data_IF_711392354456
#
_entry.id   IF_711392354456
#
_cell.length_a   1.000
_cell.length_b   1.000
_cell.length_c   1.000
_cell.angle_alpha   90.00
_cell.angle_beta   90.00
_cell.angle_gamma   90.00
#
_symmetry.space_group_name_H-M   'P 1'
#
loop_
_entity.id
_entity.type
_entity.pdbx_description
1 polymer ?
#
# COMPACT_ATOMS: atom_id res chain seq x y z
N UNK A 1 10.15 62.56 -36.07
CA UNK A 1 10.67 61.46 -37.16
C UNK A 1 9.79 60.42 -37.31
N UNK A 2 8.81 60.92 -38.36
CA UNK A 2 8.65 61.10 -39.38
C UNK A 2 8.83 58.68 -39.66
N UNK A 3 7.98 58.42 -40.21
CA UNK A 3 7.02 56.73 -40.73
C UNK A 3 7.36 56.89 -41.73
N UNK A 4 8.11 56.24 -42.46
CA UNK A 4 8.13 56.03 -44.16
C UNK A 4 7.43 54.26 -44.10
N UNK A 5 6.34 54.89 -44.83
CA UNK A 5 6.05 53.33 -45.61
C UNK A 5 6.67 52.90 -46.74
N UNK A 6 7.08 51.98 -47.03
CA UNK A 6 7.33 51.31 -48.21
C UNK A 6 6.66 50.33 -49.39
N UNK A 7 5.91 50.69 -49.99
CA UNK A 7 4.74 49.73 -50.28
C UNK A 7 5.61 49.28 -51.94
N UNK A 8 6.22 48.00 -51.76
CA UNK A 8 6.23 47.46 -53.10
C UNK A 8 5.38 46.17 -53.78
N UNK A 9 4.52 46.56 -54.42
CA UNK A 9 3.68 45.23 -55.20
C UNK A 9 4.26 44.66 -56.53
N UNK A 10 4.66 43.39 -56.53
CA UNK A 10 4.31 43.34 -58.15
C UNK A 10 3.73 41.85 -58.19
N UNK A 11 2.92 41.75 -59.04
CA UNK A 11 1.74 40.95 -59.37
C UNK A 11 2.99 39.94 -60.45
N UNK A 12 3.12 38.50 -60.14
CA UNK A 12 2.68 37.85 -61.56
C UNK A 12 2.23 36.54 -60.94
N UNK A 13 1.29 35.70 -61.96
CA UNK A 13 1.02 34.81 -62.60
C UNK A 13 0.64 33.42 -61.75
N UNK A 14 0.04 32.75 -62.33
CA UNK A 14 -0.55 30.93 -61.75
C UNK A 14 0.60 29.89 -62.44
N UNK A 15 0.23 28.90 -61.37
CA UNK A 15 -0.07 27.57 -61.77
C UNK A 15 -0.02 26.55 -60.58
N UNK A 16 -1.32 25.92 -61.61
CA UNK A 16 -2.40 24.86 -61.12
C UNK A 16 -1.44 23.50 -60.77
N UNK A 17 -1.35 22.89 -59.65
CA UNK A 17 -1.36 22.01 -59.71
C UNK A 17 -1.97 20.90 -58.42
N UNK A 18 -2.77 20.10 -59.44
CA UNK A 18 -3.59 19.07 -58.56
C UNK A 18 -3.09 18.34 -57.73
N UNK A 19 -2.32 18.05 -56.31
CA UNK A 19 -2.28 16.74 -55.48
C UNK A 19 -3.37 16.54 -55.14
N UNK A 20 -3.75 14.91 -55.57
CA UNK A 20 -4.83 14.27 -54.68
C UNK A 20 -3.51 13.88 -53.26
N UNK A 21 -3.90 14.65 -52.11
CA UNK A 21 -3.38 14.00 -50.76
C UNK A 21 -4.49 13.62 -50.17
N UNK A 22 -4.81 11.69 -50.06
CA UNK A 22 -5.40 10.89 -49.88
C UNK A 22 -5.75 11.38 -47.99
N UNK A 23 -6.82 11.53 -47.89
CA UNK A 23 -7.25 11.56 -46.46
C UNK A 23 -7.07 9.90 -46.02
N UNK A 24 -5.69 9.93 -45.32
CA UNK A 24 -6.00 8.64 -44.42
C UNK A 24 -5.95 9.11 -43.29
N UNK A 25 -7.48 8.30 -43.01
CA UNK A 25 -8.26 8.74 -41.72
C UNK A 25 -7.36 8.42 -40.46
N UNK A 26 -6.47 9.03 -39.87
CA UNK A 26 -5.71 8.49 -39.07
C UNK A 26 -6.62 7.76 -37.44
N UNK A 27 -6.73 7.28 -37.26
CA UNK A 27 -7.93 6.19 -36.51
C UNK A 27 -7.10 6.76 -35.33
N UNK A 28 -7.52 7.86 -34.27
CA UNK A 28 -6.92 8.60 -32.96
C UNK A 28 -7.05 7.15 -32.14
N UNK A 29 -5.68 6.56 -32.41
CA UNK A 29 -5.57 5.38 -30.85
C UNK A 29 -6.52 6.57 -29.82
N UNK A 30 -7.36 5.39 -29.07
CA UNK A 30 -7.78 6.17 -27.77
C UNK A 30 -6.52 6.11 -26.58
N UNK A 31 -5.95 7.28 -26.28
CA UNK A 31 -5.00 7.87 -25.28
C UNK A 31 -4.82 6.45 -24.00
N UNK A 32 -4.32 5.81 -23.35
CA UNK A 32 -4.32 4.87 -22.52
C UNK A 32 -4.85 5.95 -21.55
N UNK A 33 -6.13 5.91 -20.61
CA UNK A 33 -6.70 6.37 -19.49
C UNK A 33 -6.06 5.83 -18.35
N UNK A 34 -4.57 6.53 -18.02
CA UNK A 34 -4.10 6.67 -16.71
C UNK A 34 -5.27 6.19 -15.77
N UNK A 35 -5.49 5.13 -15.49
CA UNK A 35 -6.43 4.34 -14.83
C UNK A 35 -5.85 4.91 -13.36
N UNK A 36 -6.40 6.02 -12.57
CA UNK A 36 -6.15 6.99 -11.47
C UNK A 36 -6.64 5.12 -10.46
N UNK A 37 -5.66 4.50 -10.01
CA UNK A 37 -6.19 3.94 -9.41
C UNK A 37 -6.40 4.08 -7.81
N UNK A 38 -7.58 4.94 -7.45
CA UNK A 38 -8.43 5.10 -6.77
C UNK A 38 -8.48 3.43 -5.59
N UNK A 39 -8.14 3.69 -4.70
CA UNK A 39 -8.40 2.04 -3.81
C UNK A 39 -9.47 1.90 -3.57
N UNK A 40 -10.33 1.65 -4.71
CA UNK A 40 -11.65 1.18 -3.84
C UNK A 40 -11.61 0.17 -3.33
N UNK A 41 -11.92 0.19 -2.06
CA UNK A 41 -11.93 -1.38 -1.14
C UNK A 41 -13.02 -2.09 -1.49
N UNK A 42 -12.58 -2.77 -2.85
CA UNK A 42 -13.30 -3.75 -3.38
C UNK A 42 -13.43 -5.03 -2.55
N UNK A 43 -15.40 -5.46 -2.31
CA UNK A 43 -15.40 -6.36 -1.52
C UNK A 43 -14.65 -7.48 -1.63
N UNK A 44 -13.94 -8.31 -0.18
CA UNK A 44 -14.15 -9.17 0.54
C UNK A 44 -13.96 -10.14 -0.22
N UNK A 45 -13.02 -10.60 -0.61
CA UNK A 45 -12.04 -12.00 -0.93
C UNK A 45 -11.44 -11.75 -0.02
N UNK A 46 -11.72 -12.79 0.95
CA UNK A 46 -9.36 -12.60 2.07
C UNK A 46 -8.69 -13.27 1.39
N UNK A 47 -7.72 -12.37 1.53
CA UNK A 47 -6.55 -12.96 0.62
C UNK A 47 -5.48 -13.45 1.45
N UNK A 48 -4.31 -14.32 1.07
CA UNK A 48 -3.18 -14.74 1.81
C UNK A 48 -1.88 -14.02 1.90
N UNK A 49 -1.96 -12.73 1.48
CA UNK A 49 -0.72 -11.56 1.32
C UNK A 49 -1.90 -10.35 1.72
N UNK A 50 -1.13 -9.64 2.82
CA UNK A 50 -1.37 -8.26 2.97
C UNK A 50 -0.34 -7.13 2.99
N UNK A 51 -0.86 -5.74 2.33
CA UNK A 51 0.03 -4.84 2.63
C UNK A 51 -1.02 -4.04 3.81
N UNK A 52 -0.66 -3.93 4.52
CA UNK A 52 -0.95 -3.55 6.09
C UNK A 52 -0.27 -1.77 6.03
N UNK A 53 -1.40 -1.05 6.06
CA UNK A 53 -0.71 0.28 6.10
C UNK A 53 -0.80 0.61 7.84
N UNK A 54 0.02 1.54 8.56
CA UNK A 54 -0.29 1.38 9.79
C UNK A 54 -0.06 3.95 9.46
N UNK A 55 -0.75 4.08 10.48
CA UNK A 55 -0.97 5.25 10.76
C UNK A 55 -1.49 6.02 11.78
N UNK A 56 -0.12 6.90 12.52
CA UNK A 56 -0.65 7.70 13.61
C UNK A 56 -0.51 9.20 13.89
N UNK A 57 -0.34 10.06 14.58
CA UNK A 57 -0.48 11.43 14.70
C UNK A 57 0.91 11.71 13.65
N UNK A 58 0.81 13.02 13.28
CA UNK A 58 2.27 13.90 13.23
C UNK A 58 2.70 13.51 11.61
N UNK A 59 2.14 11.87 11.29
CA UNK A 59 3.01 11.78 9.86
C UNK A 59 3.41 10.58 10.06
N UNK A 60 3.30 9.81 11.43
CA UNK A 60 3.87 8.78 11.71
C UNK A 60 3.37 7.65 10.96
N UNK A 61 4.04 6.74 10.71
CA UNK A 61 3.81 5.95 9.22
C UNK A 61 4.57 4.30 9.77
N UNK A 62 3.82 3.25 9.31
CA UNK A 62 4.12 1.96 9.58
C UNK A 62 3.91 1.17 7.96
N UNK A 63 4.49 -0.03 8.13
CA UNK A 63 4.12 -0.81 6.73
C UNK A 63 3.99 -2.44 7.21
N UNK A 64 3.44 -3.18 6.54
CA UNK A 64 3.44 -4.79 7.61
C UNK A 64 3.26 -5.62 5.83
N UNK A 65 4.48 -6.27 5.39
CA UNK A 65 4.44 -6.85 4.56
C UNK A 65 4.11 -8.08 4.88
N UNK A 66 2.40 -8.39 5.05
CA UNK A 66 2.36 -10.01 5.89
C UNK A 66 2.16 -11.06 4.19
N UNK A 67 2.69 -12.22 4.35
CA UNK A 67 2.94 -13.14 3.23
C UNK A 67 3.27 -14.26 3.59
N UNK A 68 2.60 -15.39 3.43
CA UNK A 68 1.90 -16.91 3.38
C UNK A 68 3.04 -17.27 1.88
N UNK A 69 3.48 -18.21 1.76
CA UNK A 69 4.25 -19.06 0.61
C UNK A 69 3.18 -19.95 0.50
N UNK A 70 3.81 -20.62 -0.64
CA UNK A 70 2.91 -21.88 -0.54
C UNK A 70 3.94 -22.81 -0.44
N UNK A 71 3.94 -23.23 1.42
CA UNK A 71 4.54 -24.10 1.81
C UNK A 71 3.55 -25.24 2.87
N UNK A 72 4.16 -26.67 3.66
CA UNK A 72 3.67 -26.96 4.03
C UNK A 72 3.48 -26.61 5.91
N UNK A 73 5.02 -25.91 5.83
CA UNK A 73 4.78 -25.14 7.36
C UNK A 73 4.13 -24.35 7.73
N UNK A 74 3.51 -23.57 6.63
CA UNK A 74 2.41 -22.64 6.87
C UNK A 74 2.74 -21.30 7.62
N UNK A 75 4.50 -20.99 7.98
CA UNK A 75 4.92 -19.57 7.95
C UNK A 75 4.41 -18.10 7.42
N UNK A 76 3.83 -17.86 8.26
CA UNK A 76 3.99 -15.74 7.72
C UNK A 76 4.97 -15.40 8.02
N UNK A 77 5.58 -14.55 6.71
CA UNK A 77 6.78 -13.59 7.24
C UNK A 77 6.14 -12.02 7.24
N UNK A 78 6.13 -11.77 8.40
CA UNK A 78 6.25 -10.21 8.14
C UNK A 78 6.95 -9.23 8.25
N UNK A 79 7.69 -8.72 7.10
CA UNK A 79 8.36 -7.41 7.11
C UNK A 79 7.82 -6.09 7.30
N UNK A 80 8.34 -5.87 8.55
CA UNK A 80 7.69 -4.64 9.13
C UNK A 80 8.76 -3.27 9.11
N UNK A 81 7.92 -2.50 8.69
CA UNK A 81 8.74 -1.06 8.72
C UNK A 81 8.14 0.08 9.02
N UNK A 82 8.83 1.03 10.09
CA UNK A 82 8.45 2.09 10.68
C UNK A 82 9.25 3.22 10.46
N UNK A 83 8.59 4.54 10.30
CA UNK A 83 9.10 5.60 10.24
C UNK A 83 7.99 6.94 11.21
N UNK A 84 9.25 7.68 11.49
CA UNK A 84 8.65 9.06 11.94
C UNK A 84 8.57 9.04 13.29
N UNK A 85 8.89 7.66 14.30
CA UNK A 85 8.62 7.63 15.03
C UNK A 85 9.70 8.22 16.07
N UNK A 86 9.38 7.86 17.71
CA UNK A 86 10.83 8.33 18.19
C UNK A 86 12.07 7.52 17.75
N UNK A 87 13.06 8.40 17.89
CA UNK A 87 14.49 8.04 17.78
C UNK A 87 14.92 6.83 18.59
N UNK A 88 16.01 6.00 18.64
CA UNK A 88 16.78 5.00 19.30
C UNK A 88 15.82 4.49 20.36
N UNK A 89 14.21 4.27 20.07
CA UNK A 89 13.26 3.65 20.43
C UNK A 89 12.31 2.59 20.13
N UNK A 90 12.34 1.94 21.32
CA UNK A 90 11.54 0.59 21.33
C UNK A 90 10.04 0.47 21.00
N UNK A 91 9.66 -0.21 19.72
CA UNK A 91 7.95 -0.30 19.38
C UNK A 91 7.90 -2.32 19.51
N UNK A 92 6.61 -2.64 19.45
CA UNK A 92 5.93 -3.34 19.43
C UNK A 92 5.14 -3.92 18.28
N UNK A 93 4.83 -4.40 17.50
CA UNK A 93 3.99 -5.02 16.79
C UNK A 93 2.97 -5.89 17.09
N UNK A 94 1.67 -5.76 17.31
CA UNK A 94 0.69 -6.36 17.50
C UNK A 94 -0.09 -6.31 16.83
N UNK A 95 -0.82 -7.58 16.86
CA UNK A 95 -2.48 -7.91 16.00
C UNK A 95 -3.50 -8.22 16.66
N UNK A 96 -4.86 -7.72 16.36
CA UNK A 96 -6.20 -8.70 17.11
C UNK A 96 -6.94 -9.45 15.85
N UNK A 97 -7.40 -10.19 16.25
CA UNK A 97 -8.18 -11.20 14.99
C UNK A 97 -9.71 -11.63 16.02
N UNK A 98 -10.52 -11.45 15.36
CA UNK A 98 -11.73 -11.25 15.42
C UNK A 98 -11.87 -13.02 15.31
N UNK A 99 -13.39 -13.61 15.78
CA UNK A 99 -13.61 -14.76 15.98
C UNK A 99 -13.49 -15.53 14.96
N UNK A 100 -13.42 -16.38 14.71
CA UNK A 100 -13.56 -17.68 13.36
C UNK A 100 -14.89 -17.47 13.36
N UNK A 101 -15.11 -17.05 11.25
CA UNK A 101 -16.45 -17.21 11.30
C UNK A 101 -17.25 -15.70 11.12
N UNK A 102 -16.58 -14.73 11.79
CA UNK A 102 -16.65 -13.46 11.85
C UNK A 102 -15.60 -12.58 11.10
N UNK A 103 -16.21 -12.62 9.44
CA UNK A 103 -16.09 -12.18 8.62
C UNK A 103 -16.50 -10.87 8.04
N UNK A 104 -16.67 -9.74 8.78
CA UNK A 104 -17.66 -8.98 7.92
C UNK A 104 -17.11 -7.24 7.35
N UNK A 105 -15.57 -7.83 7.89
CA UNK A 105 -14.80 -6.39 7.48
C UNK A 105 -14.62 -5.48 8.75
N UNK A 106 -14.77 -5.54 9.74
CA UNK A 106 -15.19 -4.82 10.97
C UNK A 106 -14.61 -5.40 11.77
N UNK A 107 -13.02 -5.15 12.12
CA UNK A 107 -12.33 -5.86 13.13
C UNK A 107 -12.84 -5.25 14.40
N UNK A 108 -13.52 -6.06 15.17
CA UNK A 108 -13.91 -5.55 17.16
C UNK A 108 -13.27 -6.22 17.67
N UNK A 109 -12.22 -7.09 17.79
CA UNK A 109 -11.29 -7.90 18.62
C UNK A 109 -10.26 -7.19 19.20
N UNK A 110 -10.50 -7.01 20.94
CA UNK A 110 -9.31 -6.08 21.20
C UNK A 110 -8.54 -7.04 22.22
N UNK A 111 -7.98 -8.66 21.42
CA UNK A 111 -6.97 -9.21 21.74
C UNK A 111 -6.01 -9.17 21.27
N UNK A 112 -5.29 -8.60 21.90
CA UNK A 112 -4.34 -7.59 20.97
C UNK A 112 -3.15 -9.16 21.33
N UNK A 113 -2.41 -9.14 20.49
CA UNK A 113 -0.96 -10.54 20.62
C UNK A 113 -0.33 -9.36 20.30
N UNK A 114 0.65 -9.26 20.84
CA UNK A 114 2.51 -8.66 20.53
C UNK A 114 3.32 -10.31 19.96
N UNK A 115 3.56 -9.87 18.50
CA UNK A 115 4.39 -9.92 17.08
C UNK A 115 5.90 -10.39 17.57
N UNK A 116 6.50 -10.94 17.10
CA UNK A 116 7.97 -11.59 16.78
C UNK A 116 8.31 -12.82 15.98
N UNK A 117 9.64 -13.55 16.81
CA UNK A 117 10.22 -14.60 16.06
C UNK A 117 9.33 -15.54 16.77
N UNK A 118 8.11 -16.10 15.96
CA UNK A 118 7.10 -17.13 16.50
C UNK A 118 6.80 -16.46 17.80
N UNK A 119 6.76 -17.31 18.88
CA UNK A 119 6.04 -17.25 19.73
C UNK A 119 6.74 -16.27 20.79
N UNK A 120 8.35 -15.92 20.77
CA UNK A 120 9.00 -14.74 21.07
C UNK A 120 8.71 -13.34 20.81
N UNK A 121 8.53 -12.54 21.56
CA UNK A 121 8.23 -11.13 21.27
C UNK A 121 9.25 -10.69 20.69
N UNK A 122 9.06 -9.68 19.17
CA UNK A 122 10.54 -8.54 19.27
C UNK A 122 10.15 -7.56 18.74
N UNK A 123 11.02 -6.64 19.89
CA UNK A 123 11.08 -4.75 19.56
C UNK A 123 11.16 -4.93 18.29
N UNK A 124 11.17 -3.75 17.23
CA UNK A 124 11.64 -3.07 16.53
C UNK A 124 12.25 -1.24 16.80
N UNK A 125 13.68 -1.28 17.16
CA UNK A 125 14.39 -0.44 17.34
C UNK A 125 14.48 0.49 16.24
N UNK A 126 13.80 1.55 16.84
CA UNK A 126 14.67 2.80 15.65
C UNK A 126 15.54 3.38 15.54
N UNK A 127 15.77 4.07 14.62
CA UNK A 127 17.93 4.87 14.16
C UNK A 127 17.48 5.90 15.28
N UNK A 128 18.44 6.72 14.94
CA UNK A 128 18.56 8.26 15.06
C UNK A 128 17.67 8.81 14.09
N UNK A 129 16.83 8.69 13.43
CA UNK A 129 15.61 9.19 12.07
C UNK A 129 14.62 9.10 12.75
N UNK A 130 14.37 7.78 13.81
CA UNK A 130 13.23 7.51 14.34
C UNK A 130 12.68 6.42 13.18
N UNK A 131 13.43 6.07 12.08
CA UNK A 131 12.95 4.79 11.03
C UNK A 131 13.58 3.46 11.88
N UNK A 132 12.68 2.08 11.41
CA UNK A 132 13.12 1.38 12.27
C UNK A 132 12.50 0.37 11.16
N UNK A 133 13.25 -1.25 11.20
CA UNK A 133 12.28 -2.63 10.65
C UNK A 133 12.91 -3.56 11.41
N UNK A 134 11.91 -4.67 11.25
CA UNK A 134 12.13 -5.92 11.76
C UNK A 134 11.20 -6.76 11.27
N UNK A 135 11.91 -7.87 10.36
CA UNK A 135 11.31 -9.15 10.36
C UNK A 135 10.76 -10.12 11.05
N UNK A 136 9.22 -10.38 10.89
CA UNK A 136 8.29 -11.15 12.42
C UNK A 136 8.09 -12.27 11.25
N UNK A 137 7.87 -13.00 12.22
CA UNK A 137 7.34 -14.83 11.41
C UNK A 137 6.25 -15.25 12.40
N UNK A 138 5.07 -16.05 11.94
CA UNK A 138 4.64 -16.65 12.61
C UNK A 138 4.09 -18.29 11.96
N UNK A 139 3.93 -18.99 12.89
CA UNK A 139 3.35 -20.20 12.62
C UNK A 139 1.66 -20.35 12.80
N UNK A 140 1.50 -20.69 11.75
CA UNK A 140 -0.23 -21.13 11.08
C UNK A 140 -0.52 -22.48 11.23
N UNK A 141 0.82 -24.05 11.45
CA UNK A 141 0.52 -25.47 10.81
C UNK A 141 -0.73 -25.46 11.77
N UNK A 142 -1.27 -24.80 12.93
CA UNK A 142 -2.41 -25.32 13.85
C UNK A 142 -3.63 -24.98 13.45
N UNK A 143 -3.54 -23.82 12.19
CA UNK A 143 -4.75 -23.40 11.97
C UNK A 143 -5.19 -23.94 10.38
N UNK A 144 -6.12 -24.44 10.61
CA UNK A 144 -6.69 -25.37 9.14
C UNK A 144 -6.61 -24.17 8.01
N UNK A 145 -6.21 -24.66 6.68
CA UNK A 145 -6.19 -23.84 5.49
C UNK A 145 -7.42 -23.51 5.27
N UNK A 146 -7.76 -22.34 4.26
CA UNK A 146 -9.00 -21.94 4.00
C UNK A 146 -9.64 -20.97 5.41
N UNK A 147 -9.55 -21.15 6.46
CA UNK A 147 -9.65 -20.35 7.30
C UNK A 147 -9.26 -18.86 7.23
N UNK A 148 -10.39 -18.09 7.40
CA UNK A 148 -10.56 -16.70 7.05
C UNK A 148 -11.19 -15.95 8.20
N UNK A 149 -10.18 -15.00 8.59
CA UNK A 149 -10.19 -13.99 9.79
C UNK A 149 -10.25 -12.23 9.02
N UNK A 150 -10.80 -11.73 9.81
CA UNK A 150 -10.79 -10.37 10.39
C UNK A 150 -9.59 -9.86 11.07
N UNK A 151 -8.74 -8.85 10.35
CA UNK A 151 -7.24 -8.97 11.26
C UNK A 151 -6.88 -7.21 10.72
N UNK A 152 -6.85 -6.85 12.72
CA UNK A 152 -6.27 -5.41 12.18
C UNK A 152 -4.73 -5.85 13.44
N UNK A 153 -4.16 -4.40 13.32
CA UNK A 153 -3.04 -4.30 13.61
C UNK A 153 -2.02 -2.92 14.42
N UNK A 154 -1.52 -2.97 15.14
CA UNK A 154 -0.98 -1.55 15.94
C UNK A 154 0.43 -1.62 15.79
N UNK A 155 0.94 -1.11 16.29
CA UNK A 155 2.15 -0.23 16.97
C UNK A 155 2.21 0.22 18.24
N UNK A 156 2.88 -0.23 19.30
CA UNK A 156 2.78 0.21 20.54
C UNK A 156 4.44 0.64 21.23
N UNK A 157 4.07 1.98 21.86
CA UNK A 157 5.71 1.81 22.65
C UNK A 157 6.18 0.78 23.45
N UNK A 158 7.21 0.23 23.57
CA UNK A 158 7.92 -1.11 24.06
C UNK A 158 7.49 -1.14 25.94
N UNK A 159 7.56 0.76 26.06
CA UNK A 159 7.75 1.00 27.82
C UNK A 159 6.38 1.60 28.06
N UNK A 160 5.80 1.89 27.44
CA UNK A 160 4.80 3.21 28.20
C UNK A 160 3.22 1.80 27.51
N UNK A 161 3.37 1.06 26.64
CA UNK A 161 2.66 0.13 25.75
C UNK A 161 1.24 1.18 25.05
N UNK A 162 1.69 2.42 25.14
CA UNK A 162 0.63 3.68 24.47
C UNK A 162 0.52 2.96 22.73
N UNK A 163 -0.33 3.54 21.82
CA UNK A 163 -0.41 2.91 20.68
C UNK A 163 0.11 4.21 19.86
N UNK A 164 0.71 4.02 19.23
CA UNK A 164 1.21 4.95 18.27
C UNK A 164 0.74 4.78 17.05
N UNK A 165 0.67 3.47 16.13
CA UNK A 165 0.10 3.74 15.19
C UNK A 165 -1.07 2.45 15.09
N UNK A 166 -1.93 3.01 14.07
CA UNK A 166 -3.14 1.60 14.25
C UNK A 166 -3.22 1.51 12.46
N UNK A 167 -3.65 0.36 12.05
CA UNK A 167 -4.56 0.11 10.63
C UNK A 167 -6.09 -0.10 10.52
N UNK A 168 -6.22 0.00 9.35
CA UNK A 168 -7.50 -0.53 8.93
C UNK A 168 -7.78 -1.64 9.06
N UNK A 169 -9.22 -2.22 9.03
CA UNK A 169 -9.10 -4.00 9.30
C UNK A 169 -8.91 -4.40 8.06
N UNK A 170 -8.35 -5.30 7.81
CA UNK A 170 -8.12 -6.55 6.71
C UNK A 170 -8.82 -7.48 6.88
N UNK A 171 -9.01 -8.42 5.82
CA UNK A 171 -9.34 -9.78 5.89
C UNK A 171 -8.41 -10.80 5.23
N UNK A 172 -7.99 -11.64 5.83
CA UNK A 172 -7.12 -12.83 5.46
C UNK A 172 -7.57 -14.23 5.82
N UNK A 173 -6.78 -15.42 4.55
CA UNK A 173 -7.10 -16.41 4.74
C UNK A 173 -6.06 -17.64 4.79
N UNK A 174 -5.51 -17.99 5.70
CA UNK A 174 -4.28 -19.31 5.90
C UNK A 174 -4.62 -19.83 4.42
N UNK A 175 -3.56 -20.18 3.65
CA UNK A 175 -3.25 -21.25 3.06
C UNK A 175 -3.02 -22.51 3.33
#
# INVERSE_FOLDING_TARGET
MKQKILITVLLLSSLTLFTLSCQKESARKPQPQEEIATSIATANNPTFNLEVILRGEDGRFGHVKFRQDVDPSKIIVLDTWVRDLEPNHRYLLQRAVDAANVVDGNCTSTSWFTLGKGLTPQSILTDDNGRGDEELWRDVSAVASGTAFDIHFRIVDATTMAVVLNSDCYQYIVR
#
